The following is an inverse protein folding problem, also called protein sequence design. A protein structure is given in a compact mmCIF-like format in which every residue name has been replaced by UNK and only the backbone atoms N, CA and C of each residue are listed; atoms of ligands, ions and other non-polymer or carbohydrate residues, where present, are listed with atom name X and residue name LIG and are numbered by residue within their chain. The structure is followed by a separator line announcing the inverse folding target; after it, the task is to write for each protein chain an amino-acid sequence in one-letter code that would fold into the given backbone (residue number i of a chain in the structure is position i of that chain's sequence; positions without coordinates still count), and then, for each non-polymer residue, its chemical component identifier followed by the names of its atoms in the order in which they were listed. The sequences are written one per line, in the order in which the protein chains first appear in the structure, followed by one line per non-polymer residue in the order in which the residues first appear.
data_IF_569983501874
#
_entry.id   IF_569983501874
#
_cell.length_a   1.000
_cell.length_b   1.000
_cell.length_c   1.000
_cell.angle_alpha   90.00
_cell.angle_beta   90.00
_cell.angle_gamma   90.00
#
_symmetry.space_group_name_H-M   'P 1'
#
loop_
_entity.id
_entity.type
_entity.pdbx_description
1 polymer ?
#
# COMPACT_ATOMS: atom_id res chain seq x y z
N UNK A 1 -9.98 18.63 -13.99
CA UNK A 1 -9.26 17.56 -13.66
C UNK A 1 -8.60 17.01 -15.07
N UNK A 2 -7.17 16.37 -14.56
CA UNK A 2 -6.27 15.95 -15.67
C UNK A 2 -6.03 14.64 -15.20
N UNK A 3 -6.26 13.88 -16.67
CA UNK A 3 -6.18 12.53 -16.24
C UNK A 3 -5.04 12.23 -17.11
N UNK A 4 -4.13 11.12 -16.12
CA UNK A 4 -2.70 10.72 -16.65
C UNK A 4 -3.41 8.99 -17.90
N UNK A 5 -2.90 9.30 -19.19
CA UNK A 5 -2.69 7.59 -19.68
C UNK A 5 -1.98 6.73 -19.12
N UNK A 6 -2.47 5.90 -18.90
CA UNK A 6 -1.44 4.77 -17.96
C UNK A 6 -1.66 3.71 -19.38
N UNK A 7 -1.06 2.92 -20.48
CA UNK A 7 -0.91 1.82 -21.28
C UNK A 7 -1.94 0.58 -20.01
N UNK A 8 -2.48 -0.44 -21.00
CA UNK A 8 -2.89 -1.47 -20.61
C UNK A 8 -1.40 -2.22 -20.18
N UNK A 9 -2.12 -3.30 -18.72
CA UNK A 9 -1.38 -3.79 -18.29
C UNK A 9 0.29 -3.31 -17.84
N UNK A 10 0.59 -1.99 -17.78
CA UNK A 10 1.43 -1.49 -17.25
C UNK A 10 1.65 -1.43 -15.70
N UNK A 11 1.07 -2.16 -14.83
CA UNK A 11 1.40 -2.04 -13.59
C UNK A 11 2.56 -1.18 -12.71
N UNK A 12 3.91 -1.69 -13.04
CA UNK A 12 5.09 -0.70 -13.38
C UNK A 12 4.84 0.77 -12.80
N UNK A 13 3.86 1.23 -13.78
CA UNK A 13 3.71 2.57 -14.15
C UNK A 13 2.86 3.14 -13.15
N UNK A 14 2.42 2.25 -12.12
CA UNK A 14 1.19 2.41 -11.15
C UNK A 14 1.73 2.83 -9.95
N UNK A 15 1.91 4.12 -9.33
CA UNK A 15 2.76 4.66 -8.19
C UNK A 15 1.97 3.26 -6.95
N UNK A 16 0.31 3.26 -6.87
CA UNK A 16 -0.36 2.92 -6.00
C UNK A 16 -0.46 1.20 -5.91
N UNK A 17 0.70 0.62 -6.76
CA UNK A 17 1.24 -1.02 -6.55
C UNK A 17 2.04 -0.92 -5.59
N UNK A 18 3.62 0.28 -6.29
CA UNK A 18 4.18 -0.18 -4.55
C UNK A 18 3.78 0.74 -3.58
N UNK A 19 2.80 1.27 -3.06
CA UNK A 19 2.11 1.49 -2.17
C UNK A 19 1.50 -0.11 -1.07
N UNK A 20 0.89 -1.02 -1.97
CA UNK A 20 0.62 -1.54 -1.73
C UNK A 20 1.25 -3.05 -1.89
N UNK A 21 2.48 -3.19 -2.24
CA UNK A 21 3.48 -3.83 -2.01
C UNK A 21 4.13 -3.47 -0.51
N UNK A 22 4.48 -2.09 -0.43
CA UNK A 22 4.73 -2.10 1.20
C UNK A 22 4.32 -2.19 2.02
N UNK A 23 2.84 -2.01 2.10
CA UNK A 23 1.97 -2.05 2.68
C UNK A 23 2.05 -3.52 3.22
N UNK A 24 1.84 -4.91 2.07
CA UNK A 24 1.96 -6.16 1.94
C UNK A 24 2.63 -6.85 2.38
N UNK A 25 4.54 -5.67 3.02
CA UNK A 25 5.61 -5.86 2.96
C UNK A 25 5.68 -6.04 4.37
N UNK A 26 4.46 -4.97 5.32
CA UNK A 26 4.74 -4.76 6.61
C UNK A 26 3.57 -5.49 7.24
N UNK A 27 2.37 -5.89 6.54
CA UNK A 27 1.76 -6.97 6.94
C UNK A 27 2.08 -8.14 7.63
N UNK A 28 3.23 -8.52 6.32
CA UNK A 28 3.52 -9.84 6.16
C UNK A 28 4.87 -9.95 7.53
N UNK A 29 5.70 -8.72 7.42
CA UNK A 29 6.39 -8.98 9.20
C UNK A 29 5.51 -9.45 10.11
N UNK A 30 4.61 -9.00 10.01
CA UNK A 30 3.28 -9.32 11.51
C UNK A 30 2.27 -10.28 10.99
N UNK A 31 2.63 -11.19 10.25
CA UNK A 31 1.72 -12.81 9.76
C UNK A 31 1.07 -12.91 11.34
N UNK A 32 1.46 -13.57 11.98
CA UNK A 32 0.90 -13.99 13.17
C UNK A 32 -0.36 -12.73 13.43
N UNK A 33 -0.37 -12.35 13.52
CA UNK A 33 -1.47 -10.93 14.48
C UNK A 33 -2.06 -10.52 13.45
N UNK A 34 -1.50 -10.71 12.34
CA UNK A 34 -2.89 -10.08 11.01
C UNK A 34 -3.52 -11.55 10.69
N UNK A 35 -3.46 -12.74 10.75
CA UNK A 35 -4.12 -13.98 10.55
C UNK A 35 -4.79 -13.62 12.08
N UNK A 36 -4.65 -13.39 13.24
CA UNK A 36 -5.66 -13.51 14.23
C UNK A 36 -6.57 -12.34 14.07
N UNK A 37 -5.99 -10.98 13.51
CA UNK A 37 -6.79 -10.01 12.96
C UNK A 37 -7.83 -10.00 12.67
N UNK A 38 -7.47 -10.75 11.61
CA UNK A 38 -8.26 -11.28 9.83
C UNK A 38 -9.24 -12.07 10.52
N UNK A 39 -9.06 -13.14 11.74
CA UNK A 39 -10.16 -14.02 11.97
C UNK A 39 -11.15 -14.07 13.15
N UNK A 40 -10.95 -13.03 14.37
CA UNK A 40 -11.15 -12.98 15.51
C UNK A 40 -11.36 -11.66 15.48
N UNK A 41 -11.28 -10.32 15.25
CA UNK A 41 -11.75 -8.88 15.44
C UNK A 41 -12.57 -8.88 14.31
N UNK A 42 -13.58 -7.32 15.41
CA UNK A 42 -14.61 -6.93 14.11
C UNK A 42 -13.73 -5.79 13.18
N UNK A 43 -14.68 -5.77 12.04
CA UNK A 43 -14.15 -5.15 10.83
C UNK A 43 -13.64 -3.71 11.39
N UNK A 44 -14.25 -3.06 12.16
CA UNK A 44 -13.41 -1.69 12.60
C UNK A 44 -11.90 -2.10 13.23
N UNK A 45 -11.76 -3.13 14.12
CA UNK A 45 -10.46 -3.24 14.47
C UNK A 45 -9.30 -3.44 13.26
N UNK A 46 -10.58 -4.40 12.01
CA UNK A 46 -9.12 -4.77 10.93
C UNK A 46 -8.76 -3.73 10.82
N UNK A 47 -9.75 -2.52 10.37
CA UNK A 47 -9.70 -1.41 9.38
C UNK A 47 -8.99 -0.63 10.25
N UNK A 48 -8.83 -0.41 11.57
CA UNK A 48 -7.92 0.25 12.14
C UNK A 48 -6.75 -0.51 12.05
N UNK A 49 -6.11 -1.90 11.85
CA UNK A 49 -4.84 -2.53 11.70
C UNK A 49 -4.29 -2.36 10.73
N UNK A 50 -5.00 -2.13 9.12
CA UNK A 50 -4.48 -1.99 8.17
C UNK A 50 -4.72 -0.71 7.73
N UNK A 51 -4.86 0.26 8.68
CA UNK A 51 -4.78 1.64 8.27
C UNK A 51 -3.38 1.79 8.69
N UNK A 52 -3.01 1.54 10.89
CA UNK A 52 -1.74 1.89 11.17
C UNK A 52 -1.11 1.13 10.14
N UNK A 53 -0.66 0.17 9.02
CA UNK A 53 0.25 -0.85 8.66
C UNK A 53 0.43 0.62 6.95
N UNK A 54 -0.99 1.07 6.64
CA UNK A 54 -0.42 1.95 6.18
C UNK A 54 0.27 3.35 6.22
N UNK A 55 0.10 3.68 7.46
CA UNK A 55 0.57 5.17 8.10
C UNK A 55 2.38 4.74 7.83
N UNK A 56 2.79 3.46 8.01
CA UNK A 56 3.79 3.08 8.25
C UNK A 56 4.39 4.21 6.70
N UNK A 57 4.50 4.26 5.84
CA UNK A 57 4.44 4.78 4.41
C UNK A 57 4.80 6.07 4.39
N UNK A 58 5.42 6.45 4.19
CA UNK A 58 6.58 7.95 4.78
C UNK A 58 6.37 8.66 3.20
N UNK A 59 6.07 10.06 3.36
CA UNK A 59 5.88 10.82 2.32
C UNK A 59 7.29 10.91 1.08
N UNK A 60 8.60 10.49 1.87
CA UNK A 60 10.12 9.74 1.10
C UNK A 60 10.13 9.06 0.10
N UNK A 61 9.16 7.50 0.44
CA UNK A 61 8.63 6.82 -0.34
C UNK A 61 7.76 6.62 -0.82
N UNK A 62 6.62 8.04 -0.88
CA UNK A 62 5.64 8.43 -1.68
C UNK A 62 6.36 9.25 -3.18
N UNK A 63 7.37 9.81 -2.62
CA UNK A 63 7.73 10.61 -3.80
C UNK A 63 9.02 9.31 -4.40
N UNK A 64 9.64 8.78 -3.98
CA UNK A 64 10.55 7.79 -4.48
C UNK A 64 9.75 6.82 -5.58
N UNK A 65 8.27 6.62 -5.27
CA UNK A 65 7.44 5.85 -6.17
C UNK A 65 7.10 6.69 -7.72
N UNK A 66 6.71 8.05 -7.48
CA UNK A 66 6.14 8.30 -8.39
C UNK A 66 7.63 8.69 -9.20
N UNK A 67 8.87 8.95 -8.75
CA UNK A 67 10.03 9.08 -9.65
C UNK A 67 10.27 7.75 -9.82
N UNK A 68 9.90 6.77 -9.27
CA UNK A 68 10.58 5.45 -9.95
C UNK A 68 9.11 4.93 -11.69
N UNK A 69 8.12 5.58 -11.00
CA UNK A 69 7.18 5.40 -12.47
C UNK A 69 7.40 6.41 -13.16
N UNK A 70 8.24 7.58 -13.21
CA UNK A 70 9.13 8.73 -14.18
C UNK A 70 7.76 9.57 -14.49
N UNK A 71 7.05 10.28 -13.55
CA UNK A 71 5.79 10.85 -13.02
C UNK A 71 6.42 12.41 -12.35
N UNK A 72 7.60 12.32 -11.97
CA UNK A 72 8.81 13.76 -11.24
C UNK A 72 9.90 13.29 -12.09
#
# INVERSE_FOLDING_TARGET
MRCKFLPPYSPDLNPIELAFSAMKYHLRQNGDYMQMAMTQLTDNEIYVTLLRELYMITPEDSYGWFLHCGYV
#
